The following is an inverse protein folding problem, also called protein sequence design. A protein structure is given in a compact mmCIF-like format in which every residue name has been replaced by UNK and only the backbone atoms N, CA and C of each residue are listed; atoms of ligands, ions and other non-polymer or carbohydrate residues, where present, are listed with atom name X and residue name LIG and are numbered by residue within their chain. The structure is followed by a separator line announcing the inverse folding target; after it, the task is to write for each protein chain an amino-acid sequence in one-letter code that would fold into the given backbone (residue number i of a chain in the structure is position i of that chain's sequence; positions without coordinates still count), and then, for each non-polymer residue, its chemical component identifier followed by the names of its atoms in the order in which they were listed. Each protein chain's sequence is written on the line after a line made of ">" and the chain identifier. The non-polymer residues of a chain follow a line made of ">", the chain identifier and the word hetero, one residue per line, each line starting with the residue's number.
data_IF_587759185554
#
_entry.id   IF_587759185554
#
_cell.length_a   1.000
_cell.length_b   1.000
_cell.length_c   1.000
_cell.angle_alpha   90.00
_cell.angle_beta   90.00
_cell.angle_gamma   90.00
#
_symmetry.space_group_name_H-M   'P 1'
#
loop_
_entity.id
_entity.type
_entity.pdbx_description
1 polymer ?
#
# COMPACT_ATOMS: atom_id res chain seq x y z
N UNK A 1 21.77 -10.83 32.94
CA UNK A 1 21.55 -9.59 32.39
C UNK A 1 20.33 -9.99 31.03
N UNK A 2 18.86 -9.88 31.66
CA UNK A 2 17.95 -10.61 31.40
C UNK A 2 17.52 -9.48 29.97
N UNK A 3 17.12 -10.19 29.39
CA UNK A 3 16.71 -9.43 27.69
C UNK A 3 15.10 -9.94 27.99
N UNK A 4 14.62 -8.84 28.57
CA UNK A 4 12.78 -8.41 28.69
C UNK A 4 12.78 -8.42 26.87
N UNK A 5 11.67 -9.35 26.92
CA UNK A 5 11.15 -9.12 25.37
C UNK A 5 10.26 -7.67 25.03
N UNK A 6 10.66 -6.78 24.01
CA UNK A 6 9.72 -5.71 23.82
C UNK A 6 7.80 -6.32 22.81
N UNK A 7 7.50 -7.34 23.71
CA UNK A 7 6.61 -7.69 22.94
C UNK A 7 4.98 -7.53 24.44
N UNK A 8 5.85 -6.56 24.97
CA UNK A 8 4.34 -6.27 25.72
C UNK A 8 3.24 -5.54 25.51
N UNK A 9 3.42 -5.21 24.36
CA UNK A 9 2.33 -3.67 24.05
C UNK A 9 1.39 -4.85 22.85
N UNK A 10 1.90 -5.71 22.56
CA UNK A 10 0.46 -6.83 21.44
C UNK A 10 0.26 -7.27 22.48
N UNK A 11 0.85 -8.15 23.86
CA UNK A 11 -0.28 -8.93 24.47
C UNK A 11 -1.04 -8.17 25.51
N UNK A 12 -0.99 -6.75 26.11
CA UNK A 12 -2.13 -5.98 26.84
C UNK A 12 -3.25 -5.51 25.82
N UNK A 13 -3.45 -5.56 24.55
CA UNK A 13 -3.64 -5.21 23.33
C UNK A 13 -4.96 -6.34 23.26
N UNK A 14 -3.95 -7.62 23.28
CA UNK A 14 -5.36 -9.11 23.73
C UNK A 14 -5.94 -8.89 24.63
N UNK A 15 -5.94 -8.75 25.70
CA UNK A 15 -6.73 -9.20 27.16
C UNK A 15 -8.05 -8.46 26.72
N UNK A 16 -8.17 -7.34 25.75
CA UNK A 16 -9.46 -6.63 26.39
C UNK A 16 -10.19 -6.45 25.02
N UNK A 17 -10.27 -7.86 24.17
CA UNK A 17 -10.99 -7.99 22.94
C UNK A 17 -11.92 -8.80 22.99
N UNK A 18 -13.10 -9.02 22.14
CA UNK A 18 -14.14 -10.20 22.06
C UNK A 18 -13.48 -11.43 21.59
N UNK A 19 -12.18 -11.39 20.83
CA UNK A 19 -11.25 -12.50 20.11
C UNK A 19 -10.45 -13.02 21.64
N UNK A 20 -11.21 -12.89 22.25
CA UNK A 20 -10.44 -13.38 24.42
C UNK A 20 -9.56 -15.03 22.77
N UNK A 21 -8.25 -14.86 22.88
CA UNK A 21 -7.51 -15.82 23.47
C UNK A 21 -7.64 -16.77 24.63
N UNK A 22 -8.47 -17.89 24.89
CA UNK A 22 -8.02 -18.52 25.53
C UNK A 22 -6.80 -19.05 26.09
N UNK A 23 -6.05 -18.20 27.02
CA UNK A 23 -4.81 -18.58 26.63
C UNK A 23 -3.98 -19.68 27.47
N UNK A 24 -5.12 -20.86 27.56
CA UNK A 24 -5.39 -21.77 28.44
C UNK A 24 -5.21 -23.17 27.93
N UNK A 25 -5.51 -23.04 26.93
CA UNK A 25 -5.05 -24.81 26.01
C UNK A 25 -3.67 -24.70 25.80
N UNK A 26 -3.09 -24.26 25.40
CA UNK A 26 -1.63 -24.58 24.66
C UNK A 26 -0.90 -23.28 24.14
N UNK A 27 1.26 -23.46 24.42
CA UNK A 27 1.86 -22.79 24.55
C UNK A 27 1.50 -22.15 22.83
N UNK A 28 1.15 -22.77 22.11
CA UNK A 28 1.26 -22.54 20.95
C UNK A 28 -0.09 -21.85 19.91
N UNK A 29 -1.05 -21.35 20.90
CA UNK A 29 -2.01 -20.78 20.98
C UNK A 29 -1.68 -19.46 20.26
N UNK A 30 -1.02 -18.06 20.60
CA UNK A 30 -0.49 -16.96 19.62
C UNK A 30 0.17 -17.73 18.60
N UNK A 31 0.21 -18.83 17.69
CA UNK A 31 0.77 -18.97 16.64
C UNK A 31 -0.70 -19.38 16.05
N UNK A 32 -2.14 -19.46 16.07
CA UNK A 32 -3.00 -19.35 15.09
C UNK A 32 -3.43 -18.51 14.30
N UNK A 33 -3.53 -19.00 13.16
CA UNK A 33 -3.83 -17.77 12.22
C UNK A 33 -5.00 -16.80 12.90
N UNK A 34 -6.01 -16.99 13.23
CA UNK A 34 -7.16 -16.54 13.69
C UNK A 34 -6.95 -15.69 15.13
N UNK A 35 -5.79 -15.57 15.55
CA UNK A 35 -5.64 -14.43 16.26
C UNK A 35 -4.64 -13.58 15.83
N UNK A 36 -4.19 -13.42 14.18
CA UNK A 36 -3.21 -12.46 13.81
C UNK A 36 -4.25 -11.50 13.32
N UNK A 37 -4.03 -9.70 13.94
CA UNK A 37 -4.62 -8.88 12.72
C UNK A 37 -4.05 -8.81 11.71
N UNK A 38 -2.56 -9.12 11.57
CA UNK A 38 -2.06 -8.71 10.28
C UNK A 38 -2.70 -10.35 9.16
N UNK A 39 -3.54 -11.02 9.58
CA UNK A 39 -3.52 -11.65 8.50
C UNK A 39 -4.64 -11.62 8.15
N UNK A 40 -6.51 -10.82 8.45
CA UNK A 40 -7.20 -9.95 7.94
C UNK A 40 -6.77 -8.97 7.43
N UNK A 41 -5.54 -8.18 7.62
CA UNK A 41 -5.11 -7.27 6.88
C UNK A 41 -4.58 -7.62 5.60
N UNK A 42 -3.84 -8.66 5.58
CA UNK A 42 -3.60 -9.26 4.27
C UNK A 42 -4.54 -9.83 3.58
N UNK A 43 -5.35 -10.41 4.27
CA UNK A 43 -6.32 -11.35 3.45
C UNK A 43 -7.60 -9.83 2.59
N UNK A 44 -7.82 -8.87 3.11
CA UNK A 44 -8.58 -8.07 2.69
C UNK A 44 -7.60 -6.84 1.68
N UNK A 45 -6.39 -6.83 1.74
CA UNK A 45 -5.62 -6.30 0.90
C UNK A 45 -5.59 -7.12 -0.33
N UNK A 46 -5.43 -8.16 -0.43
CA UNK A 46 -4.88 -9.17 -1.57
C UNK A 46 -6.40 -8.98 -2.34
N UNK A 47 -7.54 -9.18 -1.68
CA UNK A 47 -9.11 -9.11 -2.21
C UNK A 47 -9.18 -8.17 -2.86
N UNK A 48 -9.24 -6.99 -2.28
CA UNK A 48 -9.24 -5.75 -3.15
C UNK A 48 -8.33 -5.80 -3.98
N UNK A 49 -7.10 -5.74 -3.99
CA UNK A 49 -6.61 -5.60 -5.32
C UNK A 49 -6.92 -6.88 -6.85
N UNK A 50 -7.23 -7.80 -6.42
CA UNK A 50 -8.34 -8.43 -7.00
C UNK A 50 -9.20 -8.28 -8.00
N UNK A 51 -10.61 -7.42 -7.02
CA UNK A 51 -11.08 -6.17 -7.58
C UNK A 51 -10.86 -5.34 -8.51
N UNK A 52 -10.24 -4.53 -8.21
CA UNK A 52 -9.04 -3.51 -9.46
C UNK A 52 -8.84 -4.72 -10.71
N UNK A 53 -8.79 -5.57 -10.67
CA UNK A 53 -7.89 -6.43 -11.84
C UNK A 53 -8.69 -5.88 -12.66
N UNK A 54 -9.87 -6.54 -13.43
CA UNK A 54 -11.24 -6.12 -14.07
C UNK A 54 -11.36 -4.94 -14.77
N UNK A 55 -11.32 -3.82 -13.86
CA UNK A 55 -11.02 -2.25 -14.02
C UNK A 55 -9.48 -2.37 -14.90
N UNK A 56 -8.61 -2.30 -13.98
CA UNK A 56 -7.12 -2.38 -14.36
C UNK A 56 -6.89 -2.80 -15.54
N UNK A 57 -6.90 -3.60 -15.82
CA UNK A 57 -6.99 -4.68 -17.54
C UNK A 57 -7.25 -3.62 -18.27
N UNK A 58 -8.69 -3.29 -18.41
CA UNK A 58 -8.94 -2.44 -19.54
C UNK A 58 -8.08 -1.18 -19.86
N UNK A 59 -7.17 -0.58 -19.08
CA UNK A 59 -6.01 0.74 -19.47
C UNK A 59 -4.92 0.24 -18.99
N UNK A 60 -4.82 -1.31 -18.99
CA UNK A 60 -3.56 -1.90 -19.26
C UNK A 60 -2.54 -2.39 -18.41
N UNK A 61 -2.99 -1.42 -16.55
CA UNK A 61 -1.87 -1.53 -15.91
C UNK A 61 -2.50 -2.30 -14.81
N UNK A 62 -1.07 -2.71 -14.18
CA UNK A 62 -1.27 -3.63 -12.64
C UNK A 62 -2.09 -2.61 -11.99
N UNK A 63 -2.25 -3.26 -10.64
CA UNK A 63 -2.65 -2.41 -9.24
C UNK A 63 -1.16 -1.17 -8.75
N UNK A 64 -0.23 -2.02 -8.72
CA UNK A 64 1.32 -1.49 -8.70
C UNK A 64 1.04 -0.40 -9.32
N UNK A 65 1.22 -0.58 -10.55
CA UNK A 65 1.60 0.55 -11.89
C UNK A 65 0.33 1.47 -11.31
N UNK A 66 -0.85 1.03 -11.16
CA UNK A 66 -1.96 2.09 -11.20
C UNK A 66 -1.64 3.00 -9.78
N UNK A 67 -1.55 2.48 -8.79
CA UNK A 67 -1.01 3.41 -7.11
C UNK A 67 0.36 4.22 -7.86
N UNK A 68 1.02 4.22 -8.52
CA UNK A 68 2.14 4.84 -9.16
C UNK A 68 1.76 5.80 -10.17
N UNK A 69 0.55 5.28 -11.13
CA UNK A 69 0.24 6.80 -11.78
C UNK A 69 -0.60 7.25 -11.11
N UNK A 70 -1.24 6.91 -10.06
CA UNK A 70 -2.46 8.14 -9.40
C UNK A 70 -1.03 9.04 -8.61
N UNK A 71 0.40 8.90 -8.04
CA UNK A 71 0.98 9.56 -7.45
C UNK A 71 1.59 10.63 -8.57
N UNK A 72 1.89 10.80 -9.65
CA UNK A 72 2.10 10.60 -10.65
C UNK A 72 1.27 12.31 -11.41
N UNK A 73 -0.01 11.59 -11.11
CA UNK A 73 -1.33 12.25 -11.88
C UNK A 73 -1.50 13.67 -10.63
N UNK A 74 -0.96 13.54 -9.39
CA UNK A 74 -1.03 14.58 -8.36
C UNK A 74 0.54 15.19 -8.92
N UNK A 75 1.84 14.85 -8.80
CA UNK A 75 3.05 15.09 -8.31
C UNK A 75 3.33 15.55 -9.50
N UNK A 76 3.45 15.26 -10.64
CA UNK A 76 3.93 15.46 -12.00
C UNK A 76 5.09 14.97 -12.43
N UNK A 77 5.98 14.80 -11.12
CA UNK A 77 7.54 14.41 -10.87
C UNK A 77 7.89 14.42 -9.71
N UNK A 78 8.73 13.39 -9.21
CA UNK A 78 9.18 13.00 -8.24
C UNK A 78 10.57 12.46 -8.37
N UNK A 79 11.51 11.95 -7.33
CA UNK A 79 12.38 10.74 -7.64
C UNK A 79 12.18 9.97 -6.86
N UNK A 80 12.46 8.78 -7.44
CA UNK A 80 12.57 7.43 -7.05
C UNK A 80 11.89 7.33 -5.10
N UNK A 81 13.02 7.97 -4.48
CA UNK A 81 12.81 7.84 -3.06
C UNK A 81 11.69 8.11 -2.58
N UNK A 82 11.33 9.95 -2.70
CA UNK A 82 10.09 10.36 -3.15
C UNK A 82 8.67 9.71 -2.83
N UNK A 83 8.81 8.77 -4.16
CA UNK A 83 7.76 7.84 -4.66
C UNK A 83 7.33 6.80 -3.73
N UNK A 84 8.46 6.37 -3.52
CA UNK A 84 8.43 5.04 -2.03
C UNK A 84 8.22 4.88 -0.68
N UNK A 85 8.88 6.44 -0.12
CA UNK A 85 7.91 7.22 0.97
C UNK A 85 6.59 7.22 0.77
N UNK A 86 6.23 7.67 -0.32
CA UNK A 86 4.81 7.82 -0.60
C UNK A 86 3.75 6.57 -0.96
N UNK A 87 4.29 5.39 -1.17
CA UNK A 87 3.64 4.16 -1.68
C UNK A 87 3.94 3.25 -0.50
N UNK A 88 4.41 3.45 0.37
CA UNK A 88 5.37 2.50 1.16
C UNK A 88 6.32 1.36 0.38
N UNK A 89 7.00 1.87 -0.44
CA UNK A 89 7.74 0.73 -1.41
C UNK A 89 9.39 1.12 -1.14
N UNK A 90 9.69 0.13 -1.47
CA UNK A 90 10.98 0.34 -1.15
C UNK A 90 11.41 0.03 -2.80
N UNK A 91 13.14 0.97 -3.14
CA UNK A 91 13.55 1.03 -4.73
C UNK A 91 13.20 -0.12 -5.38
N UNK A 92 13.68 -1.54 -4.71
CA UNK A 92 14.13 -2.60 -5.39
C UNK A 92 12.53 -3.29 -6.46
N UNK A 93 11.31 -2.84 -5.69
CA UNK A 93 9.65 -3.17 -5.91
C UNK A 93 9.77 -1.88 -6.88
N UNK A 94 10.17 -0.84 -6.75
CA UNK A 94 9.29 0.53 -7.67
C UNK A 94 10.53 0.19 -9.22
N UNK A 95 11.55 -0.42 -9.24
CA UNK A 95 12.26 -0.26 -10.25
C UNK A 95 12.10 -1.41 -11.35
N UNK A 96 11.66 -2.09 -11.43
CA UNK A 96 10.88 -3.09 -12.08
C UNK A 96 9.72 -1.94 -12.86
N UNK A 97 8.41 -1.59 -11.53
CA UNK A 97 7.30 -0.78 -12.06
C UNK A 97 7.61 0.43 -13.41
N UNK A 98 8.27 1.40 -12.89
CA UNK A 98 9.10 2.40 -13.56
C UNK A 98 9.53 2.15 -15.01
N UNK A 99 10.22 0.88 -14.77
CA UNK A 99 10.83 0.10 -15.79
C UNK A 99 9.30 0.20 -17.21
N UNK A 100 8.62 -0.98 -16.46
CA UNK A 100 7.62 -1.06 -17.19
C UNK A 100 6.69 0.53 -17.78
N UNK A 101 6.46 1.21 -16.84
CA UNK A 101 5.59 2.35 -17.38
C UNK A 101 6.28 3.60 -18.36
N UNK A 102 7.37 2.79 -18.47
CA UNK A 102 8.35 4.04 -19.59
C UNK A 102 7.90 3.24 -20.07
N UNK A 103 8.44 1.66 -20.53
CA UNK A 103 8.16 1.23 -21.99
C UNK A 103 6.73 1.30 -22.47
N UNK A 104 5.69 1.84 -21.65
CA UNK A 104 4.60 1.96 -22.46
C UNK A 104 4.20 3.50 -22.67
N UNK A 105 5.54 4.01 -22.47
CA UNK A 105 5.27 5.54 -22.86
C UNK A 105 4.68 6.57 -21.69
N UNK A 106 4.47 6.39 -20.13
CA UNK A 106 3.48 6.59 -19.58
C UNK A 106 4.35 7.76 -18.80
N UNK A 107 5.48 7.50 -18.51
CA UNK A 107 6.75 7.99 -17.72
C UNK A 107 7.58 7.99 -18.44
N UNK A 108 8.68 9.27 -17.94
CA UNK A 108 9.75 9.17 -18.40
C UNK A 108 10.32 9.50 -17.20
N UNK A 109 11.97 8.41 -17.18
CA UNK A 109 12.95 8.69 -16.44
C UNK A 109 14.56 9.14 -16.89
N UNK A 110 14.91 10.51 -15.85
CA UNK A 110 16.13 11.38 -16.54
C UNK A 110 16.44 10.93 -15.04
N UNK A 111 17.98 11.57 -15.36
CA UNK A 111 19.04 11.68 -14.19
C UNK A 111 19.04 13.58 -14.22
N UNK A 112 18.48 13.68 -12.31
CA UNK A 112 18.55 15.07 -12.09
C UNK A 112 20.16 16.08 -12.70
N UNK A 113 19.89 16.80 -13.11
CA UNK A 113 20.72 17.94 -13.97
C UNK A 113 21.52 18.47 -12.37
N UNK A 114 20.92 18.45 -11.54
CA UNK A 114 21.85 19.09 -10.19
C UNK A 114 22.60 18.30 -9.18
N UNK A 115 22.15 16.78 -9.38
CA UNK A 115 22.54 15.56 -8.78
C UNK A 115 22.44 14.30 -9.41
N UNK A 116 23.27 13.86 -10.60
CA UNK A 116 23.32 12.68 -11.70
C UNK A 116 23.06 11.46 -10.82
N UNK A 117 23.29 11.12 -9.26
CA UNK A 117 22.92 10.12 -8.73
C UNK A 117 21.55 9.93 -8.43
N UNK A 118 20.98 11.13 -8.38
CA UNK A 118 18.99 11.06 -8.35
C UNK A 118 18.63 10.70 -9.49
N UNK A 119 17.71 9.47 -9.49
CA UNK A 119 16.98 8.95 -11.09
C UNK A 119 15.58 9.70 -10.57
N UNK A 120 15.04 11.07 -11.21
CA UNK A 120 14.20 11.51 -11.08
C UNK A 120 12.84 11.19 -12.57
N UNK A 121 11.80 11.00 -11.81
CA UNK A 121 10.36 10.38 -12.65
C UNK A 121 9.30 11.69 -12.90
N UNK A 122 9.30 11.79 -14.32
CA UNK A 122 8.30 12.47 -14.90
C UNK A 122 6.89 12.01 -15.79
N UNK A 123 5.80 12.17 -15.69
CA UNK A 123 4.49 12.02 -16.68
C UNK A 123 5.28 12.45 -17.35
N UNK A 124 4.14 11.85 -18.61
CA UNK A 124 4.67 11.97 -20.33
C UNK A 124 2.49 12.15 -20.34
N UNK A 125 2.79 13.47 -21.41
CA UNK A 125 1.45 13.28 -21.78
C UNK A 125 0.41 12.04 -21.82
N UNK A 126 1.01 11.26 -22.71
CA UNK A 126 0.60 9.92 -22.68
C UNK A 126 -0.19 9.17 -21.36
N UNK A 127 1.10 9.25 -20.33
CA UNK A 127 0.20 9.19 -18.92
C UNK A 127 -0.74 10.12 -18.18
N UNK A 128 -0.97 11.18 -18.95
CA UNK A 128 -1.96 12.38 -18.23
C UNK A 128 -2.94 12.04 -18.63
N UNK A 129 -3.10 11.90 -20.28
CA UNK A 129 -4.30 11.40 -21.17
C UNK A 129 -4.95 9.92 -20.33
N UNK A 130 -4.03 8.78 -20.31
CA UNK A 130 -4.94 8.46 -19.38
C UNK A 130 -5.40 8.34 -17.71
N UNK A 131 -5.32 9.02 -17.11
CA UNK A 131 -5.81 9.88 -15.91
C UNK A 131 -7.58 9.86 -16.30
N UNK A 132 -7.85 9.96 -17.43
CA UNK A 132 -9.62 10.15 -17.91
C UNK A 132 -9.79 8.72 -18.31
N UNK A 133 -9.23 8.08 -18.82
CA UNK A 133 -9.76 6.39 -18.66
C UNK A 133 -9.95 5.77 -16.90
N UNK A 134 -8.85 6.17 -16.37
CA UNK A 134 -9.19 5.62 -14.58
C UNK A 134 -10.23 6.44 -13.73
N UNK A 135 -10.79 7.10 -14.42
CA UNK A 135 -11.75 8.61 -13.54
C UNK A 135 -12.79 7.84 -12.89
N UNK A 136 -13.59 6.25 -13.79
CA UNK A 136 -14.39 5.83 -13.26
C UNK A 136 -13.74 4.74 -12.23
N UNK A 137 -12.77 4.23 -12.21
CA UNK A 137 -11.94 3.15 -11.23
C UNK A 137 -12.39 3.12 -9.50
N UNK A 138 -12.44 4.33 -9.17
CA UNK A 138 -12.60 4.39 -7.97
C UNK A 138 -14.45 4.09 -7.20
N UNK A 139 -14.99 4.84 -8.16
CA UNK A 139 -16.26 4.91 -8.33
C UNK A 139 -17.00 3.53 -8.53
N UNK A 140 -16.21 2.53 -9.69
CA UNK A 140 -16.64 1.14 -9.08
C UNK A 140 -16.59 0.28 -8.24
N UNK A 141 -15.09 0.97 -7.57
CA UNK A 141 -14.70 -0.31 -6.44
C UNK A 141 -15.59 0.06 -4.80
N UNK A 142 -15.92 1.74 -4.67
CA UNK A 142 -16.94 1.55 -3.91
C UNK A 142 -17.86 0.99 -4.24
N UNK A 143 -18.19 0.83 -4.55
CA UNK A 143 -19.58 -0.57 -5.25
C UNK A 143 -19.53 -2.19 -4.36
N UNK A 144 -18.20 -1.88 -4.30
CA UNK A 144 -18.24 -3.55 -3.52
C UNK A 144 -17.42 -3.21 -2.25
N UNK A 145 -17.37 -2.30 -1.60
CA UNK A 145 -17.36 -1.99 -0.08
C UNK A 145 -18.99 -2.09 0.37
N UNK A 146 -18.90 -3.00 0.95
CA UNK A 146 -20.44 -3.71 2.46
C UNK A 146 -20.36 -2.84 3.67
N UNK A 147 -19.79 -1.79 3.78
CA UNK A 147 -19.48 -0.72 4.70
C UNK A 147 -20.30 0.23 5.27
N UNK A 148 -20.84 0.87 5.82
CA UNK A 148 -21.28 2.53 5.75
C UNK A 148 -20.54 3.36 5.89
N UNK A 149 -20.44 4.57 5.80
CA UNK A 149 -19.60 5.68 5.97
C UNK A 149 -18.98 5.79 7.03
N UNK A 150 -19.36 5.49 7.98
CA UNK A 150 -19.17 5.95 9.46
C UNK A 150 -17.71 4.78 9.33
N UNK A 151 -17.81 3.39 9.42
CA UNK A 151 -17.01 2.10 9.21
C UNK A 151 -16.06 2.40 8.04
N UNK A 152 -16.36 3.27 7.34
CA UNK A 152 -15.13 2.98 6.21
C UNK A 152 -14.09 4.31 6.83
N UNK A 153 -14.64 5.48 7.13
CA UNK A 153 -13.73 6.58 8.21
C UNK A 153 -13.28 6.06 9.34
N UNK A 154 -14.02 5.11 9.72
CA UNK A 154 -12.88 4.41 11.07
C UNK A 154 -12.12 4.20 10.70
N UNK A 155 -12.16 2.68 9.60
CA UNK A 155 -11.06 2.14 8.89
C UNK A 155 -9.80 2.45 8.54
N UNK A 156 -10.60 3.71 7.67
CA UNK A 156 -9.58 4.42 7.20
C UNK A 156 -8.27 5.07 8.14
N UNK A 157 -8.64 5.41 9.55
CA UNK A 157 -7.95 6.40 10.35
C UNK A 157 -7.08 5.18 10.96
N UNK A 158 -7.91 4.68 11.46
CA UNK A 158 -7.04 2.97 12.34
C UNK A 158 -6.20 2.54 11.26
N UNK A 159 -6.25 2.11 9.91
CA UNK A 159 -5.42 1.80 8.99
C UNK A 159 -4.04 2.91 8.67
N UNK A 160 -4.30 3.90 8.54
CA UNK A 160 -3.65 5.09 8.90
C UNK A 160 -2.21 5.33 9.73
N UNK A 161 -3.47 5.03 11.12
CA UNK A 161 -2.60 5.25 12.08
C UNK A 161 -1.38 4.17 12.44
N UNK A 162 -1.72 2.76 11.87
CA UNK A 162 -1.31 1.63 12.18
C UNK A 162 0.36 2.09 10.75
N UNK A 163 -0.20 2.70 10.03
CA UNK A 163 0.73 3.02 9.15
C UNK A 163 1.93 4.06 9.62
N UNK A 164 1.69 4.96 10.19
CA UNK A 164 2.55 6.41 10.78
C UNK A 164 2.90 5.76 12.39
N UNK A 165 2.24 4.63 13.08
CA UNK A 165 3.12 3.93 13.65
C UNK A 165 4.29 2.73 13.71
N UNK A 166 4.05 2.75 12.43
CA UNK A 166 5.08 2.08 11.88
C UNK A 166 6.55 2.09 12.00
N UNK A 167 7.51 1.79 12.18
CA UNK A 167 9.14 2.45 12.43
C UNK A 167 9.47 2.72 11.25
N UNK A 168 10.09 3.18 11.33
CA UNK A 168 10.60 4.34 10.18
C UNK A 168 11.73 3.01 9.49
N UNK A 169 11.73 2.39 7.97
CA UNK A 169 12.56 1.43 8.02
C UNK A 169 13.80 2.12 7.82
N UNK A 170 14.92 2.35 8.49
CA UNK A 170 15.93 2.89 8.76
C UNK A 170 16.86 1.30 7.95
N UNK A 171 17.08 1.53 6.68
CA UNK A 171 18.45 0.92 6.12
C UNK A 171 19.60 0.77 6.42
#
# INVERSE_FOLDING_TARGET
>A
MLFEPRCGIIVVLINNYPWRFDMNDSKYDCLKLRGQLCFPLYAVSREMIKRYRPHLDKIGLTYTQYIVMMVFWEEKKLNVKQLGERLYLDSGTLTPVLKTLESKGLLCRRRSTEDERVLTVEITEAGEALKDDALNIPKEMIKHIALSRDEVRTLYQLTYKLLNDAPEFKE
#
